data_IF_859531277799
#
_entry.id   IF_859531277799
#
_cell.length_a   1.000
_cell.length_b   1.000
_cell.length_c   1.000
_cell.angle_alpha   90.00
_cell.angle_beta   90.00
_cell.angle_gamma   90.00
#
_symmetry.space_group_name_H-M   'P 1'
#
loop_
_entity.id
_entity.type
_entity.pdbx_description
1 polymer ?
#
# COMPACT_ATOMS: atom_id res chain seq x y z
N UNK A 1 -55.94 34.90 33.10
CA UNK A 1 -55.62 34.39 31.79
C UNK A 1 -53.81 34.48 32.11
N UNK A 2 -53.46 33.29 32.53
CA UNK A 2 -52.39 33.14 32.89
C UNK A 2 -51.63 33.12 31.63
N UNK A 3 -50.15 33.52 31.38
CA UNK A 3 -49.83 33.22 30.37
C UNK A 3 -48.60 31.75 30.33
N UNK A 4 -48.96 30.60 29.86
CA UNK A 4 -48.28 29.60 29.37
C UNK A 4 -47.29 29.67 29.06
N UNK A 5 -45.90 29.92 29.29
CA UNK A 5 -44.77 30.42 28.48
C UNK A 5 -44.30 29.15 27.90
N UNK A 6 -44.56 29.14 26.45
CA UNK A 6 -44.27 28.26 25.59
C UNK A 6 -42.48 27.49 26.06
N UNK A 7 -42.48 26.50 26.84
CA UNK A 7 -41.34 25.71 27.14
C UNK A 7 -41.13 24.60 26.14
N UNK A 8 -39.62 24.89 25.26
CA UNK A 8 -39.26 23.78 24.48
C UNK A 8 -39.85 23.60 23.30
N UNK A 9 -39.83 24.45 22.25
CA UNK A 9 -39.37 23.75 20.68
C UNK A 9 -37.67 23.41 20.32
N UNK A 10 -37.51 23.04 21.56
CA UNK A 10 -35.96 22.66 21.70
C UNK A 10 -35.84 21.42 21.80
N UNK A 11 -36.68 20.57 21.47
CA UNK A 11 -36.46 18.75 21.82
C UNK A 11 -36.64 18.11 21.05
N UNK A 12 -37.64 18.66 20.16
CA UNK A 12 -38.42 17.38 18.85
C UNK A 12 -37.61 17.89 17.70
N UNK A 13 -37.28 19.36 17.12
CA UNK A 13 -37.02 19.73 15.78
C UNK A 13 -35.43 19.25 15.86
N UNK A 14 -34.37 18.94 17.29
CA UNK A 14 -33.17 18.94 17.22
C UNK A 14 -33.08 17.33 16.87
N UNK A 15 -34.14 16.56 17.89
CA UNK A 15 -34.55 15.14 17.31
C UNK A 15 -34.74 14.78 16.01
N UNK A 16 -35.48 15.19 15.41
CA UNK A 16 -35.80 14.91 14.33
C UNK A 16 -34.50 15.66 13.20
N UNK A 17 -33.62 16.46 13.54
CA UNK A 17 -32.51 16.77 12.92
C UNK A 17 -31.15 15.72 13.04
N UNK A 18 -31.03 15.62 13.96
CA UNK A 18 -30.43 14.35 14.33
C UNK A 18 -30.79 13.08 14.07
N UNK A 19 -31.70 13.16 13.63
CA UNK A 19 -31.96 11.76 13.06
C UNK A 19 -32.48 11.51 11.49
N UNK A 20 -31.81 12.97 11.09
CA UNK A 20 -32.29 13.29 9.38
C UNK A 20 -31.17 12.43 8.55
N UNK A 21 -29.91 12.48 9.39
CA UNK A 21 -28.72 11.72 8.65
C UNK A 21 -28.46 10.33 8.75
N UNK A 22 -29.44 9.50 10.09
CA UNK A 22 -29.10 8.06 10.46
C UNK A 22 -30.58 7.23 9.38
N UNK A 23 -29.69 7.59 8.46
CA UNK A 23 -30.44 6.28 7.25
C UNK A 23 -30.10 4.63 7.68
N UNK A 24 -31.13 4.33 7.59
CA UNK A 24 -31.01 2.57 7.61
C UNK A 24 -29.71 1.98 7.31
N UNK A 25 -29.08 2.97 6.24
CA UNK A 25 -27.88 2.32 5.27
C UNK A 25 -26.79 2.78 6.18
N UNK A 26 -26.92 4.19 6.68
CA UNK A 26 -25.73 4.53 7.60
C UNK A 26 -25.31 3.78 8.74
N UNK A 27 -26.30 3.08 9.25
CA UNK A 27 -26.76 2.21 10.53
C UNK A 27 -25.80 1.04 10.36
N UNK A 28 -26.55 0.56 9.15
CA UNK A 28 -26.01 -0.43 8.74
C UNK A 28 -24.44 -0.76 7.98
N UNK A 29 -23.75 0.59 7.05
CA UNK A 29 -22.48 0.34 7.41
C UNK A 29 -21.50 0.75 8.18
N UNK A 30 -21.82 1.39 9.48
CA UNK A 30 -21.16 1.48 10.77
C UNK A 30 -21.25 -0.25 11.15
N UNK A 31 -22.56 -0.84 11.28
CA UNK A 31 -22.46 -1.96 11.93
C UNK A 31 -21.73 -2.79 11.05
N UNK A 32 -21.22 -3.04 9.95
CA UNK A 32 -20.48 -3.62 8.85
C UNK A 32 -18.84 -3.20 9.34
N UNK A 33 -19.16 -1.94 9.60
CA UNK A 33 -17.35 -1.46 9.47
C UNK A 33 -16.79 -2.19 10.69
N UNK A 34 -18.00 -1.77 11.65
CA UNK A 34 -17.24 -2.41 13.27
C UNK A 34 -17.06 -3.81 13.15
N UNK A 35 -18.11 -4.61 12.87
CA UNK A 35 -17.76 -6.42 12.38
C UNK A 35 -16.74 -6.67 11.58
N UNK A 36 -16.14 -5.67 10.57
CA UNK A 36 -14.92 -5.61 9.96
C UNK A 36 -13.58 -5.24 10.78
N UNK A 37 -13.69 -4.16 11.43
CA UNK A 37 -12.74 -3.42 12.23
C UNK A 37 -12.24 -4.75 13.48
N UNK A 38 -13.69 -5.20 14.16
CA UNK A 38 -12.74 -6.67 15.04
C UNK A 38 -12.48 -7.58 14.29
N UNK A 39 -12.98 -8.40 13.12
CA UNK A 39 -12.23 -9.42 12.42
C UNK A 39 -11.19 -9.27 11.94
N UNK A 40 -10.31 -7.85 11.64
CA UNK A 40 -9.04 -7.31 11.30
C UNK A 40 -8.08 -7.18 12.26
N UNK A 41 -8.72 -7.17 13.46
CA UNK A 41 -8.14 -6.94 14.72
C UNK A 41 -7.22 -8.23 15.52
N UNK A 42 -8.44 -9.44 15.24
CA UNK A 42 -8.67 -10.57 15.55
C UNK A 42 -7.12 -11.26 14.72
N UNK A 43 -7.69 -11.23 13.42
CA UNK A 43 -6.34 -11.35 12.30
C UNK A 43 -4.98 -10.28 12.63
N UNK A 44 -4.99 -9.79 12.94
CA UNK A 44 -3.50 -8.76 13.71
C UNK A 44 -3.01 -9.84 14.58
N UNK A 45 -3.82 -9.83 15.40
CA UNK A 45 -2.73 -10.47 16.75
C UNK A 45 -2.14 -11.99 16.21
N UNK A 46 -2.58 -12.52 14.96
CA UNK A 46 -2.66 -13.77 14.77
C UNK A 46 -1.14 -13.62 13.88
N UNK A 47 -0.81 -12.90 13.57
CA UNK A 47 0.62 -12.48 12.14
C UNK A 47 1.54 -12.50 13.18
N UNK A 48 2.38 -13.39 13.04
CA UNK A 48 3.56 -13.41 13.98
C UNK A 48 4.89 -12.92 12.57
N UNK A 49 6.04 -11.69 13.13
CA UNK A 49 6.74 -11.46 12.96
C UNK A 49 8.12 -12.36 12.15
N UNK A 50 8.49 -12.39 10.90
CA UNK A 50 9.03 -13.21 10.63
C UNK A 50 10.75 -12.60 11.00
N UNK A 51 10.80 -11.85 11.68
CA UNK A 51 12.11 -11.16 12.06
C UNK A 51 12.32 -11.45 13.54
N UNK A 52 11.55 -10.83 14.21
CA UNK A 52 11.94 -11.02 15.51
C UNK A 52 10.92 -11.66 16.01
N UNK A 53 9.96 -12.72 15.31
CA UNK A 53 8.98 -13.48 16.38
C UNK A 53 7.48 -12.74 17.22
N UNK A 54 7.75 -11.98 17.12
CA UNK A 54 6.99 -10.81 18.03
C UNK A 54 5.35 -11.13 16.88
N UNK A 55 4.46 -11.02 17.74
CA UNK A 55 2.76 -11.15 17.20
C UNK A 55 2.54 -9.10 16.92
N UNK A 56 1.84 -9.04 16.40
CA UNK A 56 0.75 -7.85 15.76
C UNK A 56 1.48 -7.43 14.62
N UNK A 57 2.64 -7.80 13.97
CA UNK A 57 3.14 -7.18 12.41
C UNK A 57 3.98 -7.74 11.96
N UNK A 58 4.25 -7.56 11.02
CA UNK A 58 4.86 -8.11 10.21
C UNK A 58 6.28 -7.71 9.43
N UNK A 59 7.09 -8.43 8.92
CA UNK A 59 8.94 -7.93 9.14
C UNK A 59 8.77 -6.38 8.85
N UNK A 60 7.91 -6.27 7.49
CA UNK A 60 8.16 -4.57 7.40
C UNK A 60 7.61 -3.63 8.15
N UNK A 61 6.68 -3.55 9.09
CA UNK A 61 6.03 -2.90 9.98
C UNK A 61 7.29 -3.45 11.59
N UNK A 62 8.13 -4.13 11.57
CA UNK A 62 8.95 -4.46 12.79
C UNK A 62 9.38 -3.04 13.17
N UNK A 63 9.49 -3.06 14.25
CA UNK A 63 9.60 -1.60 15.07
C UNK A 63 11.43 -2.16 15.43
N UNK A 64 12.15 -3.14 15.47
CA UNK A 64 13.38 -4.52 15.27
C UNK A 64 13.90 -4.04 14.11
N UNK A 65 12.89 -4.19 13.45
CA UNK A 65 13.03 -4.39 11.52
C UNK A 65 14.08 -3.12 11.08
N UNK A 66 14.83 -2.39 11.63
CA UNK A 66 15.81 -1.50 11.29
C UNK A 66 17.07 -2.19 11.52
N UNK A 67 17.21 -3.54 11.40
CA UNK A 67 18.89 -4.08 10.80
C UNK A 67 19.20 -3.26 9.58
N UNK A 68 19.69 -1.92 10.37
CA UNK A 68 20.76 -1.07 9.49
C UNK A 68 21.27 -2.35 8.48
N UNK A 69 21.19 -1.80 7.23
CA UNK A 69 21.96 -2.82 6.39
C UNK A 69 23.01 -2.41 6.76
N UNK A 70 24.06 -4.16 7.25
CA UNK A 70 25.47 -3.65 7.72
C UNK A 70 26.31 -3.53 6.74
N UNK A 71 26.77 -2.07 6.51
CA UNK A 71 27.54 -1.64 6.15
C UNK A 71 29.02 -2.28 6.29
N UNK A 72 29.19 -2.97 5.17
CA UNK A 72 30.75 -3.77 5.36
C UNK A 72 31.70 -2.99 5.64
N UNK A 73 32.87 -2.96 6.68
CA UNK A 73 33.97 -2.17 6.54
C UNK A 73 34.82 -2.22 4.86
N UNK A 74 34.24 -3.37 4.49
CA UNK A 74 35.46 -3.38 3.34
C UNK A 74 34.25 -3.31 2.11
N UNK A 75 34.74 -2.61 0.72
CA UNK A 75 33.93 -2.22 -0.59
C UNK A 75 33.22 -3.18 -0.95
N UNK A 76 32.01 -3.11 -1.62
CA UNK A 76 31.71 -4.30 -2.46
C UNK A 76 32.30 -5.30 -3.10
N UNK A 77 32.71 -5.92 -2.99
CA UNK A 77 33.39 -6.98 -3.64
C UNK A 77 32.65 -7.25 -5.28
N UNK A 78 31.40 -7.03 -5.77
CA UNK A 78 31.16 -6.73 -6.82
C UNK A 78 31.04 -5.69 -8.02
N UNK A 79 30.99 -4.37 -6.99
CA UNK A 79 31.09 -3.15 -7.89
C UNK A 79 32.58 -2.20 -7.46
N UNK A 80 32.95 -2.51 -6.24
CA UNK A 80 34.28 -2.13 -5.47
C UNK A 80 34.02 -0.73 -5.36
N UNK A 81 32.50 0.05 -4.94
CA UNK A 81 32.09 0.95 -4.95
C UNK A 81 31.30 0.88 -3.81
N UNK A 82 31.27 1.90 -2.80
CA UNK A 82 30.25 2.06 -1.56
C UNK A 82 30.86 0.99 -0.69
N UNK A 83 29.94 0.58 0.46
CA UNK A 83 29.98 -0.45 1.52
C UNK A 83 28.54 -0.93 1.55
N UNK A 84 28.69 -2.00 0.93
CA UNK A 84 27.44 -3.24 1.09
C UNK A 84 27.95 -4.49 0.53
N UNK A 85 26.96 -5.23 0.96
CA UNK A 85 27.02 -6.36 0.29
C UNK A 85 26.70 -6.44 -0.84
N UNK A 86 27.35 -7.19 -1.95
CA UNK A 86 27.03 -7.94 -2.84
C UNK A 86 25.67 -8.49 -3.55
N UNK A 87 24.57 -8.57 -2.63
CA UNK A 87 23.49 -8.99 -2.68
C UNK A 87 22.63 -7.96 -3.07
N UNK A 88 23.02 -6.67 -2.08
CA UNK A 88 22.27 -5.15 -2.38
C UNK A 88 23.05 -4.42 -3.30
N UNK A 89 24.15 -4.47 -4.25
CA UNK A 89 24.54 -4.21 -5.11
C UNK A 89 24.14 -3.66 -6.44
N UNK A 90 23.53 -2.87 -6.41
CA UNK A 90 22.43 -2.00 -7.78
C UNK A 90 23.52 -1.15 -8.56
N UNK A 91 24.51 -1.47 -8.55
CA UNK A 91 25.62 -0.86 -9.34
C UNK A 91 25.78 -1.80 -10.66
N UNK A 92 25.20 -1.27 -11.69
CA UNK A 92 25.76 -1.98 -13.05
C UNK A 92 27.17 -1.95 -13.57
N UNK A 93 27.85 -1.10 -13.30
CA UNK A 93 29.28 -0.93 -13.21
C UNK A 93 30.27 -0.74 -12.66
N UNK A 94 31.20 -1.31 -12.62
CA UNK A 94 32.41 -1.85 -11.63
C UNK A 94 33.31 0.03 -11.48
N UNK A 95 33.85 0.11 -10.33
CA UNK A 95 34.77 0.96 -10.20
C UNK A 95 35.79 1.81 -11.64
N UNK A 96 35.82 0.56 -12.13
CA UNK A 96 36.88 0.87 -14.18
C UNK A 96 35.48 1.08 -14.96
N UNK A 97 34.13 1.55 -14.86
CA UNK A 97 33.72 1.59 -15.70
C UNK A 97 33.19 0.29 -16.72
N UNK A 98 33.43 -1.08 -16.35
CA UNK A 98 33.24 -2.39 -16.78
C UNK A 98 31.63 -2.46 -16.57
N UNK A 99 30.74 -3.00 -17.38
CA UNK A 99 29.48 -3.75 -17.28
C UNK A 99 29.51 -4.78 -16.48
N UNK A 100 28.85 -5.14 -15.39
CA UNK A 100 28.54 -6.43 -15.01
C UNK A 100 27.72 -7.04 -15.93
N UNK A 101 28.61 -8.44 -16.83
CA UNK A 101 27.67 -9.56 -17.26
C UNK A 101 26.68 -10.26 -16.15
N UNK A 102 25.05 -9.63 -16.85
CA UNK A 102 24.38 -10.70 -15.64
C UNK A 102 24.81 -11.91 -16.44
N UNK A 103 24.44 -12.69 -15.39
CA UNK A 103 24.08 -14.24 -15.54
C UNK A 103 23.01 -14.01 -15.38
N UNK A 104 22.14 -13.82 -15.96
CA UNK A 104 20.82 -14.26 -16.01
C UNK A 104 20.23 -14.73 -17.64
N UNK A 105 19.76 -16.22 -17.13
CA UNK A 105 19.58 -17.29 -18.29
C UNK A 105 18.66 -15.74 -19.55
N UNK A 106 19.56 -16.23 -20.60
CA UNK A 106 19.51 -15.20 -21.39
C UNK A 106 17.77 -15.84 -22.72
N UNK A 107 16.56 -16.14 -21.42
CA UNK A 107 15.93 -16.46 -22.78
C UNK A 107 14.03 -15.67 -21.68
N UNK A 108 14.80 -14.16 -21.85
CA UNK A 108 13.83 -13.40 -21.94
C UNK A 108 14.31 -12.07 -22.61
N UNK A 109 14.86 -12.19 -23.98
CA UNK A 109 15.61 -11.09 -24.53
C UNK A 109 15.33 -11.15 -26.06
N UNK A 110 14.36 -11.96 -26.22
CA UNK A 110 14.00 -12.20 -27.98
C UNK A 110 12.64 -11.84 -27.76
N UNK A 111 11.94 -10.77 -27.49
CA UNK A 111 10.57 -10.13 -28.16
C UNK A 111 10.86 -8.76 -27.95
N UNK A 112 11.77 -8.46 -28.84
CA UNK A 112 11.73 -6.75 -28.90
C UNK A 112 10.44 -6.84 -29.81
N UNK A 113 9.81 -6.38 -29.48
CA UNK A 113 8.29 -6.26 -30.41
C UNK A 113 8.90 -4.98 -31.60
N UNK A 114 8.55 -5.63 -32.95
CA UNK A 114 8.80 -4.99 -34.26
C UNK A 114 7.67 -3.85 -34.21
N UNK A 115 7.93 -2.52 -34.45
CA UNK A 115 6.99 -1.74 -34.60
C UNK A 115 5.94 -2.05 -36.01
N UNK A 116 4.81 -1.81 -35.21
CA UNK A 116 3.18 -2.67 -36.00
C UNK A 116 3.08 -1.29 -36.80
N UNK A 117 2.94 -1.53 -38.51
CA UNK A 117 2.31 -0.37 -38.92
C UNK A 117 1.17 0.36 -39.10
N UNK A 118 0.74 1.20 -38.43
CA UNK A 118 -0.80 1.76 -38.49
C UNK A 118 -1.47 1.94 -39.36
N UNK A 119 -2.27 0.94 -39.68
CA UNK A 119 -3.10 0.95 -40.73
C UNK A 119 -4.07 1.86 -40.33
N UNK A 120 -4.84 2.59 -41.63
CA UNK A 120 -6.15 3.44 -41.66
C UNK A 120 -7.12 2.86 -41.50
N UNK A 121 -8.14 2.65 -40.54
CA UNK A 121 -9.36 2.65 -40.84
C UNK A 121 -10.46 4.00 -40.61
N UNK A 122 -11.05 4.69 -41.94
CA UNK A 122 -11.81 5.49 -41.88
C UNK A 122 -13.10 4.38 -42.29
N UNK A 123 -13.98 4.59 -40.97
CA UNK A 123 -14.99 4.24 -40.91
C UNK A 123 -15.62 5.59 -40.53
N UNK A 124 -16.67 5.87 -41.21
CA UNK A 124 -17.72 7.36 -42.15
C UNK A 124 -19.08 6.70 -41.33
N UNK A 125 -19.88 7.63 -40.40
CA UNK A 125 -21.17 7.04 -39.99
C UNK A 125 -21.92 7.80 -40.87
N UNK A 126 -23.26 6.50 -40.78
CA UNK A 126 -24.23 6.89 -41.73
C UNK A 126 -25.17 8.39 -41.16
N UNK A 127 -25.78 9.09 -42.50
CA UNK A 127 -27.30 10.33 -41.89
C UNK A 127 -27.88 9.98 -41.20
#
# INVERSE_FOLDING_TARGET
LDSIPNCVDVELADYIKACANISSEQYKAELIATAIAQQLQAAKTTIKCFACREEGHVRKQCPKGQKTSKKTNKPCPRCKKGLHWSRQCHSKFDKDGNPFQKQGNLNRAVRAGAPQPIGAQFSQPPM
#
